data_IF_130368679676
#
_entry.id   IF_130368679676
#
_cell.length_a   1.000
_cell.length_b   1.000
_cell.length_c   1.000
_cell.angle_alpha   90.00
_cell.angle_beta   90.00
_cell.angle_gamma   90.00
#
_symmetry.space_group_name_H-M   'P 1'
#
loop_
_entity.id
_entity.type
_entity.pdbx_description
1 polymer ?
#
# COMPACT_ATOMS: atom_id res chain seq x y z
N UNK A 1 -24.15 -24.40 -25.70
CA UNK A 1 -22.79 -24.91 -25.68
C UNK A 1 -22.49 -26.14 -26.39
N UNK A 2 -21.18 -25.95 -27.25
CA UNK A 2 -20.58 -26.72 -28.29
C UNK A 2 -21.08 -28.23 -28.03
N UNK A 3 -21.11 -29.07 -29.00
CA UNK A 3 -21.16 -30.74 -28.54
C UNK A 3 -19.61 -30.69 -28.95
N UNK A 4 -19.14 -32.29 -28.46
CA UNK A 4 -17.74 -32.49 -28.73
C UNK A 4 -18.21 -33.01 -29.88
N UNK A 5 -19.18 -32.97 -30.71
CA UNK A 5 -19.18 -33.74 -32.19
C UNK A 5 -18.94 -32.44 -33.42
N UNK A 6 -19.44 -31.26 -32.54
CA UNK A 6 -19.43 -29.70 -33.36
C UNK A 6 -17.63 -29.27 -33.24
N UNK A 7 -16.97 -29.70 -31.65
CA UNK A 7 -16.06 -29.36 -31.23
C UNK A 7 -14.68 -29.88 -32.79
N UNK A 8 -15.22 -31.76 -32.72
CA UNK A 8 -14.45 -32.40 -34.02
C UNK A 8 -14.62 -32.01 -35.14
N UNK A 9 -15.76 -31.65 -35.05
CA UNK A 9 -16.01 -31.00 -36.91
C UNK A 9 -15.00 -30.22 -37.25
N UNK A 10 -15.12 -28.96 -36.20
CA UNK A 10 -14.40 -27.49 -36.73
C UNK A 10 -12.71 -27.88 -36.23
N UNK A 11 -12.38 -28.92 -35.60
CA UNK A 11 -11.14 -29.33 -35.28
C UNK A 11 -10.78 -30.13 -37.01
N UNK A 12 -11.00 -30.61 -37.68
CA UNK A 12 -10.82 -31.36 -39.37
C UNK A 12 -11.27 -30.05 -39.98
N UNK A 13 -12.17 -29.47 -39.73
CA UNK A 13 -12.43 -28.27 -41.01
C UNK A 13 -11.23 -27.40 -40.66
N UNK A 14 -10.49 -26.85 -39.68
CA UNK A 14 -9.41 -26.10 -40.07
C UNK A 14 -8.13 -26.76 -39.85
N UNK A 15 -7.75 -27.87 -39.75
CA UNK A 15 -6.56 -28.94 -40.40
C UNK A 15 -6.95 -29.12 -41.85
N UNK A 16 -8.08 -29.09 -42.40
CA UNK A 16 -8.14 -28.89 -43.66
C UNK A 16 -7.82 -27.92 -44.43
N UNK A 17 -8.15 -27.04 -43.90
CA UNK A 17 -7.10 -25.60 -44.34
C UNK A 17 -6.01 -25.16 -43.76
N UNK A 18 -5.45 -25.98 -43.71
CA UNK A 18 -3.97 -26.19 -43.77
C UNK A 18 -3.42 -25.84 -41.86
N UNK A 19 -4.35 -25.58 -40.89
CA UNK A 19 -3.47 -25.02 -39.52
C UNK A 19 -3.12 -26.84 -39.04
N UNK A 20 -2.04 -26.37 -38.09
CA UNK A 20 -1.50 -27.44 -37.55
C UNK A 20 -2.17 -28.07 -36.85
N UNK A 21 -2.47 -29.33 -36.28
CA UNK A 21 -3.17 -29.44 -34.64
C UNK A 21 -2.39 -28.87 -34.06
N UNK A 22 -1.05 -28.90 -33.73
CA UNK A 22 -0.51 -28.28 -32.48
C UNK A 22 -0.40 -26.91 -32.09
N UNK A 23 -1.35 -26.32 -33.30
CA UNK A 23 -1.56 -24.58 -33.31
C UNK A 23 -2.99 -24.87 -33.06
N UNK A 24 -4.18 -25.98 -33.16
CA UNK A 24 -5.22 -25.82 -32.85
C UNK A 24 -5.45 -26.08 -30.89
N UNK A 25 -4.84 -26.78 -30.71
CA UNK A 25 -5.01 -27.51 -29.51
C UNK A 25 -4.21 -26.43 -28.41
N UNK A 26 -2.73 -25.68 -28.91
CA UNK A 26 -2.37 -24.71 -28.26
C UNK A 26 -3.40 -22.99 -28.11
N UNK A 27 -4.25 -23.15 -29.28
CA UNK A 27 -4.62 -21.57 -29.20
C UNK A 27 -6.25 -21.87 -28.07
N UNK A 28 -6.26 -20.61 -26.98
CA UNK A 28 -5.22 -19.73 -27.08
C UNK A 28 -4.20 -20.07 -26.80
N UNK A 29 -3.61 -18.84 -27.17
CA UNK A 29 -1.88 -18.99 -26.38
C UNK A 29 -2.16 -18.16 -24.94
N UNK A 30 -1.06 -19.08 -24.58
CA UNK A 30 -1.19 -19.24 -22.47
C UNK A 30 -0.18 -18.03 -22.73
N UNK A 31 -0.75 -16.92 -21.91
CA UNK A 31 -0.20 -15.43 -21.15
C UNK A 31 -0.03 -15.96 -19.27
N UNK A 32 1.29 -15.18 -19.10
CA UNK A 32 1.20 -15.00 -17.82
C UNK A 32 0.79 -13.12 -17.55
N UNK A 33 -0.01 -13.83 -16.58
CA UNK A 33 -0.35 -11.81 -15.85
C UNK A 33 0.22 -11.77 -14.41
N UNK A 34 0.66 -10.90 -14.45
CA UNK A 34 1.45 -10.37 -13.13
C UNK A 34 0.34 -9.08 -12.12
N UNK A 35 0.17 -9.74 -10.55
CA UNK A 35 -1.27 -8.77 -9.86
C UNK A 35 -0.07 -7.69 -9.51
N UNK A 36 -0.56 -6.56 -9.84
CA UNK A 36 -0.02 -4.88 -9.60
C UNK A 36 -1.11 -4.80 -8.42
N UNK A 37 -2.66 -5.40 -8.25
CA UNK A 37 -3.22 -4.79 -6.90
C UNK A 37 -3.23 -6.43 -5.88
N UNK A 38 -3.13 -5.89 -4.69
CA UNK A 38 -2.95 -7.21 -3.44
C UNK A 38 -3.99 -7.75 -3.57
N UNK A 39 -4.38 -9.18 -3.69
CA UNK A 39 -6.29 -9.52 -3.34
C UNK A 39 -6.05 -9.70 -1.77
N UNK A 40 -7.22 -8.90 -1.64
CA UNK A 40 -7.57 -8.96 0.30
C UNK A 40 -8.34 -10.21 0.30
N UNK A 41 -8.40 -10.44 1.42
CA UNK A 41 -9.64 -11.27 1.96
C UNK A 41 -11.27 -10.43 2.29
N UNK A 42 -12.05 -10.63 2.51
CA UNK A 42 -13.33 -10.24 3.48
C UNK A 42 -12.91 -9.19 4.52
N UNK A 43 -11.90 -10.07 5.56
CA UNK A 43 -10.89 -9.08 6.63
C UNK A 43 -10.45 -8.09 6.37
N UNK A 44 -10.04 -8.01 5.32
CA UNK A 44 -9.17 -6.90 4.56
C UNK A 44 -7.27 -7.74 4.88
N UNK A 45 -7.21 -9.00 5.08
CA UNK A 45 -5.55 -9.58 5.29
C UNK A 45 -5.49 -9.90 3.77
N UNK A 46 -4.21 -9.72 3.32
CA UNK A 46 -3.50 -9.86 2.32
C UNK A 46 -3.29 -11.38 1.75
N UNK A 47 -4.18 -11.98 1.04
CA UNK A 47 -4.00 -13.50 0.40
C UNK A 47 -2.66 -13.47 -0.33
N UNK A 48 -2.51 -13.01 -1.59
CA UNK A 48 -1.69 -12.60 -2.41
C UNK A 48 -1.00 -11.37 -2.61
N UNK A 49 -0.22 -10.85 -2.76
CA UNK A 49 0.65 -9.97 -2.40
C UNK A 49 0.72 -9.29 -3.95
N UNK A 50 0.87 -8.77 -4.35
CA UNK A 50 0.99 -7.46 -5.68
C UNK A 50 2.61 -8.35 -6.03
N UNK A 51 2.57 -8.51 -7.13
CA UNK A 51 3.91 -9.56 -7.72
C UNK A 51 3.40 -10.07 -8.48
N UNK A 52 2.30 -11.48 -7.67
CA UNK A 52 2.48 -12.96 -8.20
C UNK A 52 2.07 -12.99 -9.42
N UNK A 53 2.73 -13.72 -10.11
CA UNK A 53 2.78 -14.25 -11.22
C UNK A 53 1.38 -15.44 -11.54
N UNK A 54 0.39 -15.00 -12.33
CA UNK A 54 -0.85 -16.48 -12.40
C UNK A 54 0.04 -16.56 -14.22
N UNK A 55 0.22 -17.96 -14.32
CA UNK A 55 0.52 -18.63 -15.66
C UNK A 55 -0.54 -19.35 -16.08
N UNK A 56 -0.52 -19.47 -17.48
CA UNK A 56 -1.64 -20.54 -17.59
C UNK A 56 -3.12 -19.90 -18.27
N UNK A 57 -3.19 -18.76 -17.85
CA UNK A 57 -4.32 -17.50 -18.66
C UNK A 57 -4.10 -17.11 -20.43
N UNK A 58 -5.38 -17.49 -20.59
CA UNK A 58 -5.44 -17.32 -21.88
C UNK A 58 -4.96 -16.14 -22.49
N UNK A 59 -4.44 -16.06 -23.08
CA UNK A 59 -3.87 -14.69 -24.34
C UNK A 59 -4.73 -13.89 -25.40
N UNK A 60 -6.10 -14.08 -25.08
CA UNK A 60 -6.99 -12.89 -25.74
C UNK A 60 -6.39 -11.72 -25.40
N UNK A 61 -7.16 -10.49 -26.13
CA UNK A 61 -6.55 -9.05 -25.98
C UNK A 61 -7.74 -8.73 -25.21
N UNK A 62 -8.83 -9.37 -25.30
CA UNK A 62 -10.47 -8.91 -24.40
C UNK A 62 -10.29 -9.62 -22.83
N UNK A 63 -9.79 -10.72 -23.08
CA UNK A 63 -9.15 -11.60 -21.66
C UNK A 63 -8.86 -10.70 -20.59
N UNK A 64 -7.37 -9.90 -21.31
CA UNK A 64 -5.90 -9.12 -20.92
C UNK A 64 -7.12 -7.87 -20.08
N UNK A 65 -7.73 -6.94 -21.05
CA UNK A 65 -8.09 -6.12 -20.84
C UNK A 65 -9.51 -6.34 -19.57
N UNK A 66 -9.95 -7.14 -19.96
CA UNK A 66 -11.16 -7.57 -18.23
C UNK A 66 -10.08 -7.98 -16.75
N UNK A 67 -9.05 -8.21 -17.28
CA UNK A 67 -8.48 -8.62 -16.44
C UNK A 67 -7.48 -7.27 -16.02
N UNK A 68 -7.12 -6.37 -16.65
CA UNK A 68 -6.35 -5.23 -16.12
C UNK A 68 -7.14 -4.31 -15.76
N UNK A 69 -8.25 -4.21 -15.67
CA UNK A 69 -9.56 -3.97 -14.75
C UNK A 69 -9.07 -3.74 -13.54
N UNK A 70 -9.12 -5.52 -13.24
CA UNK A 70 -8.73 -6.03 -11.60
C UNK A 70 -7.37 -6.02 -11.00
N UNK A 71 -6.30 -4.87 -12.37
CA UNK A 71 -4.91 -5.26 -11.46
C UNK A 71 -4.06 -6.30 -12.13
N UNK A 72 -4.63 -6.85 -12.87
CA UNK A 72 -3.41 -7.69 -13.57
C UNK A 72 -2.89 -7.38 -14.98
N UNK A 73 -1.83 -7.78 -15.25
CA UNK A 73 -1.23 -6.83 -16.31
C UNK A 73 -0.22 -7.67 -16.85
N UNK A 74 0.83 -7.73 -18.21
CA UNK A 74 1.26 -8.45 -18.35
C UNK A 74 2.66 -8.29 -18.29
N UNK A 75 3.39 -7.72 -17.95
CA UNK A 75 4.33 -6.88 -17.06
C UNK A 75 4.37 -6.97 -15.30
N UNK A 76 5.79 -7.45 -15.09
CA UNK A 76 5.19 -7.61 -13.73
C UNK A 76 5.61 -5.97 -12.87
N UNK A 77 4.92 -5.55 -11.62
CA UNK A 77 4.80 -4.80 -10.94
C UNK A 77 6.42 -4.25 -10.88
N UNK A 78 6.81 -2.82 -10.61
CA UNK A 78 8.36 -2.34 -10.48
C UNK A 78 7.70 -0.40 -9.99
N UNK A 79 9.08 -0.55 -9.83
CA UNK A 79 9.40 0.71 -8.81
C UNK A 79 8.59 2.07 -9.16
N UNK A 80 9.07 1.88 -10.68
CA UNK A 80 8.70 3.07 -12.08
C UNK A 80 7.55 2.85 -12.81
N UNK A 81 6.30 1.79 -11.75
CA UNK A 81 5.14 1.55 -12.29
C UNK A 81 4.22 2.43 -11.85
N UNK A 82 3.95 3.42 -12.97
CA UNK A 82 2.38 4.50 -13.13
C UNK A 82 1.34 3.59 -13.34
N UNK A 83 1.15 2.60 -12.77
CA UNK A 83 -0.35 2.35 -12.85
C UNK A 83 -1.22 2.63 -11.73
N UNK A 84 -2.28 2.47 -12.08
CA UNK A 84 -3.47 3.03 -10.73
C UNK A 84 -3.58 2.00 -9.58
N UNK A 85 -2.73 0.80 -9.72
CA UNK A 85 -2.97 0.12 -8.62
C UNK A 85 -1.44 0.55 -8.40
N UNK A 86 -0.03 0.13 -8.67
CA UNK A 86 0.93 0.91 -8.26
C UNK A 86 1.40 1.75 -7.69
N UNK A 87 0.53 2.96 -8.54
CA UNK A 87 0.75 4.47 -7.92
C UNK A 87 -0.24 4.78 -6.64
N UNK A 88 -0.92 4.34 -6.49
CA UNK A 88 -2.14 4.28 -4.69
C UNK A 88 -0.94 3.69 -3.82
N UNK A 89 0.24 2.42 -4.40
CA UNK A 89 0.16 1.42 -3.35
C UNK A 89 2.13 2.23 -2.93
N UNK A 90 2.31 3.13 -3.83
CA UNK A 90 3.71 3.90 -3.81
C UNK A 90 3.28 4.93 -2.43
N UNK A 91 2.30 5.49 -1.87
CA UNK A 91 2.07 6.19 -1.01
C UNK A 91 2.13 5.70 0.00
N UNK A 92 1.91 4.39 0.62
CA UNK A 92 1.97 3.24 1.52
C UNK A 92 3.00 2.91 2.33
N UNK A 93 4.03 2.07 1.25
CA UNK A 93 5.42 2.01 1.17
C UNK A 93 6.39 2.51 1.40
N UNK A 94 6.34 3.93 2.27
CA UNK A 94 7.09 4.68 2.78
C UNK A 94 6.78 5.10 4.06
N UNK A 95 6.71 3.39 4.96
CA UNK A 95 6.47 3.52 6.35
C UNK A 95 7.63 2.21 7.12
N UNK A 96 8.97 2.56 6.38
CA UNK A 96 9.58 1.63 7.38
C UNK A 96 9.80 2.68 8.26
N UNK A 97 8.96 2.52 9.18
CA UNK A 97 9.96 3.06 10.61
C UNK A 97 11.03 2.30 11.06
N UNK A 98 11.80 3.07 10.45
CA UNK A 98 13.43 3.83 11.40
C UNK A 98 12.75 3.47 12.80
N UNK A 99 13.59 2.30 13.72
CA UNK A 99 12.85 2.50 15.21
C UNK A 99 12.93 4.20 15.90
N UNK A 100 11.76 4.46 15.70
CA UNK A 100 11.62 5.58 16.45
C UNK A 100 12.49 5.76 17.61
N UNK A 101 13.49 6.95 17.84
CA UNK A 101 14.11 7.15 19.38
C UNK A 101 12.74 7.36 19.42
N UNK A 102 12.60 6.82 20.94
CA UNK A 102 11.19 6.94 21.40
C UNK A 102 10.93 8.43 22.21
N UNK A 103 9.64 8.92 21.55
CA UNK A 103 9.33 10.07 21.71
C UNK A 103 8.56 10.28 23.35
N UNK A 104 10.20 10.82 23.33
CA UNK A 104 9.52 11.14 25.37
C UNK A 104 8.29 12.21 25.40
N UNK A 105 6.99 11.94 25.81
CA UNK A 105 6.50 12.60 26.27
C UNK A 105 6.69 14.09 26.47
N UNK A 106 6.62 15.20 26.07
CA UNK A 106 7.31 16.60 25.84
C UNK A 106 7.11 17.32 27.27
N UNK A 107 7.37 16.77 28.23
CA UNK A 107 6.84 17.59 29.40
C UNK A 107 7.10 18.93 29.56
N UNK A 108 5.63 19.37 29.24
CA UNK A 108 5.42 20.97 29.58
C UNK A 108 6.47 21.68 30.05
N UNK A 109 7.35 22.62 29.22
CA UNK A 109 8.22 22.99 30.06
C UNK A 109 7.94 24.03 31.04
N UNK A 110 8.67 23.55 32.41
CA UNK A 110 7.63 23.99 33.75
C UNK A 110 8.85 25.51 33.78
N UNK A 111 7.57 26.51 33.49
CA UNK A 111 8.29 28.12 33.92
C UNK A 111 8.89 27.92 34.72
N UNK A 112 9.63 28.82 34.90
CA UNK A 112 10.63 28.71 36.64
C UNK A 112 10.99 30.34 36.34
N UNK A 113 10.70 31.25 38.07
CA UNK A 113 11.09 32.37 38.13
C UNK A 113 11.97 32.26 39.75
N UNK A 114 12.78 33.56 39.48
CA UNK A 114 13.59 32.81 40.48
C UNK A 114 13.65 34.91 41.70
N UNK A 115 13.69 34.52 42.81
CA UNK A 115 13.71 35.78 43.59
C UNK A 115 15.12 36.24 43.54
N UNK A 116 14.64 38.26 43.17
CA UNK A 116 16.03 38.67 43.36
C UNK A 116 16.47 38.96 44.71
N UNK A 117 15.96 38.85 45.70
CA UNK A 117 15.55 39.36 46.75
C UNK A 117 16.45 37.99 47.91
N UNK A 118 15.86 37.10 47.95
CA UNK A 118 16.53 35.78 48.71
C UNK A 118 16.68 34.49 47.61
N UNK A 119 16.85 34.65 46.09
CA UNK A 119 17.10 33.55 45.30
C UNK A 119 16.31 32.51 45.08
N UNK A 120 14.86 32.30 45.77
CA UNK A 120 13.67 31.32 45.41
C UNK A 120 13.32 31.16 44.68
N UNK A 121 13.15 29.81 44.11
CA UNK A 121 12.93 29.29 42.79
C UNK A 121 11.24 29.04 42.94
N UNK A 122 10.90 29.39 41.83
CA UNK A 122 9.04 29.28 41.57
C UNK A 122 8.86 28.68 40.45
N UNK A 123 8.04 26.98 40.79
CA UNK A 123 8.24 26.61 39.18
C UNK A 123 6.37 26.37 39.09
N UNK A 124 5.99 26.69 37.52
CA UNK A 124 4.71 26.57 37.52
C UNK A 124 4.27 25.89 35.49
N UNK A 125 3.22 24.99 35.61
CA UNK A 125 3.24 24.80 34.53
C UNK A 125 2.98 25.61 33.38
N UNK A 126 2.81 26.98 33.30
CA UNK A 126 2.97 28.06 32.22
C UNK A 126 3.31 29.38 33.00
N UNK A 127 4.14 30.39 32.20
CA UNK A 127 4.71 31.86 32.68
C UNK A 127 3.91 32.56 33.82
N UNK A 128 2.65 32.85 33.36
CA UNK A 128 1.83 33.03 33.97
C UNK A 128 1.47 32.95 35.64
N UNK A 129 1.92 31.54 35.51
CA UNK A 129 1.85 31.14 36.79
C UNK A 129 2.61 31.02 37.80
N UNK A 130 3.95 31.04 37.08
CA UNK A 130 5.11 30.85 37.84
C UNK A 130 5.19 32.73 38.12
N UNK A 131 4.86 33.68 37.67
CA UNK A 131 5.09 34.82 37.84
C UNK A 131 3.88 35.23 38.73
N UNK A 132 2.65 34.96 38.97
CA UNK A 132 1.92 34.83 39.80
C UNK A 132 2.06 34.56 41.40
N UNK A 133 2.49 33.36 41.09
CA UNK A 133 3.47 32.42 42.62
C UNK A 133 4.48 33.35 43.24
N UNK A 134 5.07 34.25 42.23
CA UNK A 134 6.50 34.89 42.28
C UNK A 134 5.81 36.20 43.26
N UNK A 135 4.86 36.65 42.72
CA UNK A 135 4.41 37.99 43.00
C UNK A 135 3.61 37.64 44.46
N UNK A 136 3.30 36.80 45.05
CA UNK A 136 2.73 36.35 46.17
C UNK A 136 3.66 36.11 47.49
N UNK A 137 5.49 35.58 46.71
CA UNK A 137 6.20 35.70 47.42
C UNK A 137 7.12 36.40 47.85
N UNK A 138 7.32 37.94 46.90
CA UNK A 138 7.32 38.91 46.91
C UNK A 138 6.95 39.24 48.13
N UNK A 139 5.56 39.27 48.20
CA UNK A 139 4.98 40.14 49.31
C UNK A 139 5.21 39.69 50.66
N UNK A 140 6.04 38.44 50.94
CA UNK A 140 6.68 37.95 52.18
C UNK A 140 7.44 39.02 52.49
N UNK A 141 8.26 39.10 51.60
CA UNK A 141 9.44 40.43 51.91
C UNK A 141 9.40 41.65 52.51
N UNK A 142 8.15 42.15 52.06
CA UNK A 142 7.24 43.61 52.50
C UNK A 142 7.22 43.48 54.29
#
# INVERSE_FOLDING_TARGET
MVTTKERQDLRQELVSKGYSWEYVDEWQPKVTLYRHAALLNASGEEIKPAGTAVKGLPGNPDYALKKSRLGMLPFPPGDTCSCRWCGNNAAEDVKVEEPEPELQPSIPALASALCPDCAFKVTAATQSGAASKMRAHIKTHS
#
